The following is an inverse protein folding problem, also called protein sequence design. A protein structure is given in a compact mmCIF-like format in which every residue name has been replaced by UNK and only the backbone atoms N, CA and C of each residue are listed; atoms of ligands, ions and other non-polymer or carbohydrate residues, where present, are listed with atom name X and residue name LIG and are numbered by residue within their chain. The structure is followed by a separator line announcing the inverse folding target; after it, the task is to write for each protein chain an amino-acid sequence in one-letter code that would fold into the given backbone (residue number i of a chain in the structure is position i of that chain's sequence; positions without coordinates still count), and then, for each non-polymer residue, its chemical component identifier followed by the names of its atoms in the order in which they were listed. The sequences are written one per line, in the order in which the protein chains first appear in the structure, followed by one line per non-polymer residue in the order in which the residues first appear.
data_IF_609490397340
#
_entry.id   IF_609490397340
#
_cell.length_a   1.000
_cell.length_b   1.000
_cell.length_c   1.000
_cell.angle_alpha   90.00
_cell.angle_beta   90.00
_cell.angle_gamma   90.00
#
_symmetry.space_group_name_H-M   'P 1'
#
loop_
_entity.id
_entity.type
_entity.pdbx_description
1 polymer ?
#
# COMPACT_ATOMS: atom_id res chain seq x y z
N UNK A 1 14.21 -7.25 -1.98
CA UNK A 1 12.85 -7.53 -1.79
C UNK A 1 12.95 -6.09 -2.95
N UNK A 2 11.42 -5.69 -3.28
CA UNK A 2 10.90 -4.76 -4.66
C UNK A 2 11.53 -3.32 -4.08
N UNK A 3 11.71 -2.94 -5.81
CA UNK A 3 11.91 -1.48 -5.52
C UNK A 3 10.45 -0.58 -6.18
N UNK A 4 9.49 -1.64 -5.64
CA UNK A 4 8.34 -1.02 -5.83
C UNK A 4 7.62 -0.85 -4.66
N UNK A 5 7.11 0.43 -4.47
CA UNK A 5 6.67 0.68 -2.87
C UNK A 5 5.13 2.25 -3.41
N UNK A 6 4.62 1.37 -2.15
CA UNK A 6 3.21 2.46 -2.11
C UNK A 6 3.45 3.39 -1.22
N UNK A 7 2.97 4.61 -1.21
CA UNK A 7 3.55 5.56 0.17
C UNK A 7 2.13 5.80 0.89
N UNK A 8 2.45 4.78 1.78
CA UNK A 8 1.09 3.99 3.23
C UNK A 8 1.71 4.43 4.22
N UNK A 9 1.22 4.86 5.25
CA UNK A 9 1.78 4.98 6.75
C UNK A 9 0.72 4.14 7.76
N UNK A 10 -0.42 3.41 7.81
CA UNK A 10 -1.06 2.58 7.79
C UNK A 10 -1.57 3.16 9.51
N UNK A 11 -1.74 4.02 9.42
CA UNK A 11 -1.66 5.01 11.06
C UNK A 11 -1.36 6.27 10.87
N UNK A 12 -2.43 7.41 11.07
CA UNK A 12 -2.10 9.14 11.03
C UNK A 12 -1.41 9.18 12.32
N UNK A 13 -1.27 8.55 13.05
CA UNK A 13 -0.94 9.17 14.39
C UNK A 13 0.50 9.15 14.47
N UNK A 14 1.30 9.70 15.04
CA UNK A 14 2.86 10.15 15.65
C UNK A 14 3.60 8.71 16.31
N UNK A 15 2.09 7.60 16.87
CA UNK A 15 2.50 6.60 17.86
C UNK A 15 1.99 5.02 17.46
N UNK A 16 2.83 4.02 17.34
CA UNK A 16 2.68 2.63 16.94
C UNK A 16 1.01 2.50 17.87
N UNK A 17 0.03 1.48 17.15
CA UNK A 17 -0.87 0.54 17.63
C UNK A 17 -1.08 -0.19 16.74
N UNK A 18 -1.51 -1.38 17.42
CA UNK A 18 -2.54 -2.22 17.03
C UNK A 18 -3.96 -2.48 16.62
N UNK A 19 -3.86 -0.98 15.84
CA UNK A 19 -5.57 -0.85 15.42
C UNK A 19 -5.49 -0.37 14.18
N UNK A 20 -6.36 -1.47 13.74
CA UNK A 20 -6.55 -0.96 12.11
C UNK A 20 -7.42 0.16 12.07
N UNK A 21 -6.60 1.29 11.21
CA UNK A 21 -7.26 2.54 10.90
C UNK A 21 -8.23 2.49 9.77
N UNK A 22 -8.83 2.03 9.23
CA UNK A 22 -9.73 1.95 8.04
C UNK A 22 -10.19 3.35 7.34
N UNK A 23 -10.28 4.41 8.40
CA UNK A 23 -10.74 5.69 8.48
C UNK A 23 -9.35 6.37 8.13
N UNK A 24 -8.33 5.71 8.06
CA UNK A 24 -6.50 6.54 7.85
C UNK A 24 -7.18 7.39 6.14
N UNK A 25 -7.10 8.66 6.36
CA UNK A 25 -6.85 9.77 5.05
C UNK A 25 -6.19 9.47 3.68
N UNK A 26 -5.09 8.25 4.61
CA UNK A 26 -4.29 7.61 3.17
C UNK A 26 -4.94 7.33 1.97
N UNK A 27 -5.85 6.43 2.89
CA UNK A 27 -7.11 4.97 2.17
C UNK A 27 -7.81 5.77 0.58
N UNK A 28 -7.90 7.17 0.82
CA UNK A 28 -8.64 7.91 -0.12
C UNK A 28 -7.79 8.67 -0.88
N UNK A 29 -6.99 8.67 -0.23
CA UNK A 29 -5.79 9.91 -0.52
C UNK A 29 -6.01 11.62 -0.39
N UNK A 30 -7.54 11.94 0.16
CA UNK A 30 -7.90 12.99 0.34
C UNK A 30 -7.80 13.30 1.92
N UNK A 31 -7.72 14.70 2.37
CA UNK A 31 -7.68 15.14 3.82
C UNK A 31 -6.30 14.57 4.38
N UNK A 32 -5.25 14.41 3.93
CA UNK A 32 -4.25 13.80 4.62
C UNK A 32 -3.53 14.89 5.34
N UNK A 33 -2.92 14.94 6.56
CA UNK A 33 -2.34 16.24 7.05
C UNK A 33 -0.91 15.03 8.26
N UNK A 34 -0.55 16.01 8.95
CA UNK A 34 0.55 15.78 9.96
C UNK A 34 1.64 14.76 9.18
N UNK A 35 2.35 13.91 9.61
CA UNK A 35 3.22 12.77 9.34
C UNK A 35 2.97 12.21 7.87
N UNK A 36 1.69 12.45 7.12
CA UNK A 36 0.70 11.84 5.84
C UNK A 36 0.65 12.45 4.88
N UNK A 37 0.87 13.87 5.12
CA UNK A 37 0.86 15.11 4.20
C UNK A 37 1.59 15.03 2.85
N UNK A 38 2.82 14.31 3.50
CA UNK A 38 3.86 14.04 1.95
C UNK A 38 3.40 12.64 0.74
N UNK A 39 2.53 12.12 1.41
CA UNK A 39 1.74 10.39 0.92
C UNK A 39 0.77 11.12 0.23
N UNK A 40 0.16 12.34 1.13
CA UNK A 40 -0.90 12.92 0.37
C UNK A 40 -1.05 12.72 -1.08
N UNK A 41 0.22 13.42 -1.64
CA UNK A 41 0.39 13.91 -3.17
C UNK A 41 1.57 12.94 -3.86
N UNK A 42 1.50 12.01 -3.45
CA UNK A 42 2.69 10.49 -3.72
C UNK A 42 1.44 10.32 -5.11
N UNK A 43 2.27 9.88 -6.45
CA UNK A 43 1.29 9.47 -7.60
C UNK A 43 1.64 8.02 -6.53
N UNK A 44 0.00 7.50 -7.74
CA UNK A 44 -0.56 6.39 -7.72
C UNK A 44 -1.40 6.15 -6.54
N UNK A 45 -1.75 6.88 -5.50
CA UNK A 45 -3.26 7.35 -4.78
C UNK A 45 -4.65 7.12 -5.09
N UNK A 46 -5.46 6.29 -5.22
CA UNK A 46 -5.62 5.98 -3.45
C UNK A 46 -5.36 4.34 -3.55
N UNK A 47 -5.03 3.61 -4.28
CA UNK A 47 -4.55 2.14 -5.06
C UNK A 47 -2.97 2.10 -5.32
N UNK A 48 -2.37 1.37 -4.86
CA UNK A 48 -1.13 0.59 -5.20
C UNK A 48 -1.09 -0.11 -6.76
N UNK A 49 -0.95 0.38 -7.81
CA UNK A 49 -0.81 0.26 -9.03
C UNK A 49 0.22 0.29 -9.74
N UNK A 50 0.69 -0.64 -10.68
CA UNK A 50 1.81 -1.06 -11.26
C UNK A 50 1.56 -1.66 -12.53
N UNK A 51 2.05 -0.16 -13.48
CA UNK A 51 1.71 -0.89 -15.06
C UNK A 51 3.27 -1.10 -15.08
N UNK A 52 3.20 -2.40 -16.07
CA UNK A 52 4.71 -2.78 -16.21
C UNK A 52 5.24 -2.42 -17.87
N UNK A 53 4.31 -2.06 -18.60
CA UNK A 53 4.00 -1.13 -19.95
C UNK A 53 4.31 -2.17 -20.90
N UNK A 54 4.26 -3.61 -20.60
CA UNK A 54 4.68 -4.46 -21.89
C UNK A 54 3.39 -5.12 -21.65
N UNK A 55 2.41 -5.29 -23.00
CA UNK A 55 1.39 -6.13 -23.02
C UNK A 55 1.99 -7.63 -23.17
N UNK A 56 2.55 -8.16 -23.08
CA UNK A 56 3.12 -9.57 -22.91
C UNK A 56 4.49 -9.50 -21.67
N UNK A 57 3.91 -10.75 -21.44
CA UNK A 57 5.08 -10.91 -20.40
C UNK A 57 5.06 -12.71 -20.37
N UNK A 58 6.35 -13.54 -20.48
CA UNK A 58 6.32 -15.05 -20.27
C UNK A 58 6.25 -15.25 -18.85
N UNK A 59 6.58 -14.08 -17.49
CA UNK A 59 6.72 -14.73 -16.22
C UNK A 59 5.45 -14.20 -15.53
N UNK A 60 5.42 -15.74 -14.75
CA UNK A 60 3.95 -15.51 -14.17
C UNK A 60 4.23 -14.09 -12.83
N UNK A 61 2.69 -13.75 -12.88
CA UNK A 61 2.35 -12.41 -12.12
C UNK A 61 2.08 -12.96 -10.61
N UNK A 62 2.89 -12.63 -9.65
CA UNK A 62 2.59 -12.85 -8.33
C UNK A 62 2.56 -11.96 -7.44
N UNK A 63 1.20 -11.65 -6.66
CA UNK A 63 1.55 -10.32 -5.48
C UNK A 63 2.00 -11.27 -4.11
N UNK A 64 2.88 -10.73 -3.35
CA UNK A 64 4.04 -11.16 -2.16
C UNK A 64 3.17 -9.93 -1.54
N UNK A 65 2.79 -9.99 -0.22
CA UNK A 65 2.66 -9.07 0.94
C UNK A 65 3.82 -9.21 1.86
N UNK A 66 5.08 -8.67 2.23
CA UNK A 66 5.90 -9.24 2.64
C UNK A 66 5.98 -8.35 4.31
N UNK A 67 6.08 -9.17 5.62
CA UNK A 67 6.33 -8.36 6.89
C UNK A 67 7.58 -8.53 7.60
N UNK A 68 8.40 -7.23 8.04
CA UNK A 68 9.77 -7.81 8.51
C UNK A 68 9.53 -8.21 9.99
N UNK A 69 8.59 -8.15 10.76
CA UNK A 69 8.37 -8.86 12.06
C UNK A 69 7.62 -9.87 11.72
N UNK A 70 7.57 -11.44 12.61
CA UNK A 70 7.00 -12.03 12.62
C UNK A 70 5.47 -12.42 12.83
N UNK A 71 4.70 -13.02 13.58
CA UNK A 71 3.67 -13.13 13.84
C UNK A 71 2.30 -12.55 14.71
N UNK A 72 3.45 -11.29 15.00
CA UNK A 72 3.28 -10.73 16.07
C UNK A 72 3.09 -9.05 15.92
N UNK A 73 3.34 -8.52 14.46
CA UNK A 73 3.37 -7.31 14.65
C UNK A 73 4.14 -6.83 13.55
N UNK A 74 3.11 -7.00 12.13
CA UNK A 74 3.29 -6.09 11.07
C UNK A 74 1.76 -6.40 10.43
N UNK A 75 0.62 -6.82 10.75
CA UNK A 75 -0.61 -6.79 9.75
C UNK A 75 -0.92 -6.11 8.62
N UNK A 76 -0.61 -6.68 7.67
CA UNK A 76 -1.33 -5.71 6.27
C UNK A 76 -2.36 -5.62 5.98
N UNK A 77 -4.01 -6.02 6.41
CA UNK A 77 -5.02 -6.06 5.70
C UNK A 77 -4.71 -6.08 4.25
N UNK A 78 -5.20 -7.04 3.56
CA UNK A 78 -5.97 -6.79 1.76
C UNK A 78 -6.95 -6.90 1.93
N UNK A 79 -8.05 -6.15 1.27
CA UNK A 79 -9.34 -5.99 1.43
C UNK A 79 -9.86 -6.83 -0.24
N UNK A 80 -8.84 -6.01 -0.95
CA UNK A 80 -9.29 -6.58 -2.30
C UNK A 80 -7.42 -6.40 -3.35
N UNK A 81 -7.46 -7.19 -4.54
CA UNK A 81 -6.66 -6.86 -5.21
C UNK A 81 -7.02 -7.48 -6.84
N UNK A 82 -6.69 -6.69 -7.73
CA UNK A 82 -6.75 -7.18 -9.41
C UNK A 82 -5.33 -7.58 -10.26
N UNK A 83 -5.15 -8.81 -10.80
CA UNK A 83 -4.45 -8.57 -11.60
C UNK A 83 -5.04 -8.41 -13.19
N UNK A 84 -4.85 -7.95 -13.83
CA UNK A 84 -5.07 -8.01 -15.14
C UNK A 84 -4.05 -8.35 -16.18
N UNK A 85 -4.59 -9.37 -16.89
CA UNK A 85 -3.73 -10.07 -17.83
C UNK A 85 -4.50 -9.73 -19.10
N UNK A 86 -3.73 -9.12 -20.31
CA UNK A 86 -4.98 -8.85 -21.54
C UNK A 86 -4.75 -9.67 -22.45
#
# INVERSE_FOLDING_TARGET
MGTHWFCESGNPNPTWSYTLYTSDPLWDGQGCGGSEGPCCNAPGIPWFHRDYGSTTTTDYIELRICADVGYSGEDSPVGFYEIYVK
#
